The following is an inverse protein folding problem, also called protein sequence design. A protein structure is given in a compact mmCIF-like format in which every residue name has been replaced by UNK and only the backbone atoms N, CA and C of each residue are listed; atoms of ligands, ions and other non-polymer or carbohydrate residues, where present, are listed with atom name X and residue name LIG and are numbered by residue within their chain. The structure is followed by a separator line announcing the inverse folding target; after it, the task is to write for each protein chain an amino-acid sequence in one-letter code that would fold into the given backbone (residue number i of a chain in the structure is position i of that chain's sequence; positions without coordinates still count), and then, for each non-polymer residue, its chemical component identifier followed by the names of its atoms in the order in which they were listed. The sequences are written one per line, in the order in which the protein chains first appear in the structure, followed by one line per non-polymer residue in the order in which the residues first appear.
data_IF_937581556957
#
_entry.id   IF_937581556957
#
_cell.length_a   1.000
_cell.length_b   1.000
_cell.length_c   1.000
_cell.angle_alpha   90.00
_cell.angle_beta   90.00
_cell.angle_gamma   90.00
#
_symmetry.space_group_name_H-M   'P 1'
#
loop_
_entity.id
_entity.type
_entity.pdbx_description
1 polymer ?
#
# COMPACT_ATOMS: atom_id res chain seq x y z
N UNK A 1 22.11 20.55 29.96
CA UNK A 1 20.49 20.00 29.68
C UNK A 1 19.50 20.97 30.74
N UNK A 2 18.91 21.75 30.85
CA UNK A 2 18.24 22.29 31.34
C UNK A 2 16.99 22.35 31.06
N UNK A 3 15.94 21.21 31.98
CA UNK A 3 14.92 20.84 31.74
C UNK A 3 14.22 21.26 32.35
N UNK A 4 12.45 22.36 31.89
CA UNK A 4 11.82 22.94 32.51
C UNK A 4 11.19 22.08 33.85
N UNK A 5 11.22 20.44 34.33
CA UNK A 5 10.79 20.13 34.80
C UNK A 5 11.30 19.46 35.72
N UNK A 6 12.40 19.97 36.33
CA UNK A 6 13.34 20.16 37.83
C UNK A 6 13.69 21.44 38.08
N UNK A 7 14.02 21.46 39.63
CA UNK A 7 14.16 22.97 40.58
C UNK A 7 15.68 23.46 39.28
N UNK A 8 15.84 24.32 39.33
CA UNK A 8 17.21 25.01 38.11
C UNK A 8 18.14 24.93 39.13
N UNK A 9 19.12 23.85 38.88
CA UNK A 9 20.19 23.13 39.48
C UNK A 9 21.65 24.09 38.99
N UNK A 10 21.67 25.55 39.34
CA UNK A 10 23.00 25.96 39.02
C UNK A 10 22.34 26.94 38.65
N UNK A 11 22.85 28.60 38.95
CA UNK A 11 23.09 29.89 38.07
C UNK A 11 23.45 29.69 37.02
N UNK A 12 23.05 30.13 35.70
CA UNK A 12 23.59 30.04 34.41
C UNK A 12 25.14 31.23 34.70
N UNK A 13 26.24 30.38 34.22
CA UNK A 13 27.72 31.20 33.70
C UNK A 13 27.65 32.05 32.88
N UNK A 14 27.97 33.50 32.45
CA UNK A 14 28.18 33.74 31.38
C UNK A 14 28.72 33.67 30.29
N UNK A 15 30.04 32.47 30.32
CA UNK A 15 30.15 31.28 29.44
C UNK A 15 29.22 30.89 28.67
N UNK A 16 28.25 30.05 29.32
CA UNK A 16 27.39 29.10 28.80
C UNK A 16 26.35 30.12 28.43
N UNK A 17 25.72 31.26 28.30
CA UNK A 17 25.08 32.19 28.10
C UNK A 17 25.28 32.90 26.85
N UNK A 18 26.85 33.05 26.97
CA UNK A 18 27.54 33.13 25.40
C UNK A 18 27.40 32.31 24.25
N UNK A 19 27.74 31.28 25.24
CA UNK A 19 27.62 29.84 24.30
C UNK A 19 26.52 29.36 23.98
N UNK A 20 25.29 29.83 24.68
CA UNK A 20 23.88 29.47 24.49
C UNK A 20 23.61 30.45 23.45
N UNK A 21 23.79 31.91 23.21
CA UNK A 21 23.46 33.19 22.66
C UNK A 21 24.47 32.72 21.15
N UNK A 22 25.32 32.56 21.13
CA UNK A 22 26.15 31.76 19.59
C UNK A 22 25.64 30.63 19.06
N UNK A 23 25.32 29.71 19.98
CA UNK A 23 24.24 28.82 18.90
C UNK A 23 23.02 29.26 18.90
N UNK A 24 22.33 30.03 19.36
CA UNK A 24 21.33 30.96 18.79
C UNK A 24 21.30 31.54 17.18
N UNK A 25 22.84 32.67 17.47
CA UNK A 25 22.92 33.39 16.43
C UNK A 25 23.25 32.27 15.52
N UNK A 26 24.10 31.13 15.24
CA UNK A 26 25.24 30.64 14.67
C UNK A 26 23.84 29.64 14.16
N UNK A 27 22.80 28.97 14.28
CA UNK A 27 21.80 27.99 14.17
C UNK A 27 20.48 28.61 13.86
N UNK A 28 20.21 29.40 14.77
CA UNK A 28 18.86 29.66 14.60
C UNK A 28 18.43 31.18 13.61
N UNK A 29 19.83 32.14 13.68
CA UNK A 29 19.30 33.26 13.10
C UNK A 29 19.93 33.57 11.48
N UNK A 30 21.27 32.56 11.40
CA UNK A 30 22.31 32.63 10.29
C UNK A 30 21.86 31.57 9.35
N UNK A 31 21.09 30.84 9.71
CA UNK A 31 20.26 29.48 9.08
C UNK A 31 19.15 30.55 7.63
N UNK A 32 19.93 30.75 6.20
CA UNK A 32 18.92 31.24 5.67
C UNK A 32 17.52 30.56 4.73
N UNK A 33 17.56 29.32 5.34
CA UNK A 33 16.12 28.69 5.30
C UNK A 33 15.14 29.33 6.59
N UNK A 34 14.59 30.14 6.63
CA UNK A 34 13.58 30.27 7.45
C UNK A 34 12.00 29.93 7.05
N UNK A 35 11.15 28.76 7.93
CA UNK A 35 10.49 27.97 7.21
C UNK A 35 9.31 28.62 7.44
N UNK A 36 8.63 28.40 6.43
CA UNK A 36 7.56 29.45 6.49
C UNK A 36 6.43 28.56 7.13
N UNK A 37 6.16 29.07 8.61
CA UNK A 37 5.29 28.32 9.47
C UNK A 37 3.81 28.01 8.34
N UNK A 38 2.92 27.03 9.15
CA UNK A 38 1.79 26.50 8.72
C UNK A 38 0.58 27.17 9.48
N UNK A 39 -0.30 27.88 8.99
CA UNK A 39 -1.25 28.03 10.05
C UNK A 39 -2.08 26.79 10.64
N UNK A 40 -1.53 26.00 11.16
CA UNK A 40 -2.79 24.74 11.47
C UNK A 40 -4.00 24.76 11.35
N UNK A 41 -4.55 26.05 12.07
CA UNK A 41 -5.90 26.31 12.46
C UNK A 41 -6.67 26.85 10.91
N UNK A 42 -6.02 27.40 10.63
CA UNK A 42 -6.59 27.62 8.96
C UNK A 42 -6.55 26.59 8.26
N UNK A 43 -5.09 25.40 8.12
CA UNK A 43 -5.21 24.45 7.61
C UNK A 43 -6.56 23.60 7.52
N UNK A 44 -6.42 23.11 9.10
CA UNK A 44 -7.54 21.97 9.03
C UNK A 44 -8.91 22.92 9.44
N UNK A 45 -9.46 23.56 9.34
CA UNK A 45 -10.49 24.22 8.54
C UNK A 45 -11.25 24.50 7.46
N UNK A 46 -9.84 25.04 6.63
CA UNK A 46 -9.87 24.26 5.21
C UNK A 46 -9.95 22.79 4.44
N UNK A 47 -9.35 21.83 5.05
CA UNK A 47 -9.51 20.61 5.01
C UNK A 47 -10.72 19.98 5.62
N UNK A 48 -11.41 20.54 6.00
CA UNK A 48 -12.84 20.43 6.71
C UNK A 48 -13.86 21.26 6.01
N UNK A 49 -13.76 21.72 4.84
CA UNK A 49 -14.51 22.66 4.42
C UNK A 49 -14.82 22.00 2.79
N UNK A 50 -14.75 22.62 1.79
CA UNK A 50 -15.15 22.60 0.68
C UNK A 50 -14.17 21.55 -0.32
N UNK A 51 -14.35 20.74 -1.25
CA UNK A 51 -13.43 19.48 -2.04
C UNK A 51 -12.29 20.73 -2.26
N UNK A 52 -10.88 20.15 -2.64
CA UNK A 52 -9.88 21.87 -2.83
C UNK A 52 -10.05 21.43 -4.38
N UNK A 53 -9.95 22.64 -4.98
CA UNK A 53 -9.41 23.09 -6.15
C UNK A 53 -7.66 22.35 -6.31
N UNK A 54 -7.43 21.81 -7.44
CA UNK A 54 -6.26 21.68 -7.86
C UNK A 54 -5.00 22.88 -7.48
N UNK A 55 -5.30 24.02 -7.51
CA UNK A 55 -4.25 25.16 -7.57
C UNK A 55 -4.25 25.78 -5.63
N UNK A 56 -5.30 25.34 -5.03
CA UNK A 56 -5.81 25.62 -3.67
C UNK A 56 -4.87 24.15 -2.86
N UNK A 57 -4.75 22.75 -3.46
CA UNK A 57 -3.97 21.89 -3.23
C UNK A 57 -2.89 22.16 -3.09
N UNK A 58 -2.50 22.27 -4.25
CA UNK A 58 -0.94 22.87 -4.48
C UNK A 58 -0.09 24.13 -3.60
N UNK A 59 -1.05 24.96 -3.60
CA UNK A 59 -0.61 26.25 -2.51
C UNK A 59 -0.44 25.61 -0.91
N UNK A 60 -1.23 24.43 -0.59
CA UNK A 60 -1.26 23.86 0.55
C UNK A 60 0.14 22.87 0.54
N UNK A 61 0.10 22.05 -0.08
CA UNK A 61 1.71 21.31 -0.24
C UNK A 61 2.76 22.18 -0.69
N UNK A 62 2.85 22.91 -1.41
CA UNK A 62 3.91 24.03 -1.24
C UNK A 62 4.37 24.64 0.09
N UNK A 63 3.39 25.00 1.05
CA UNK A 63 3.32 25.62 2.25
C UNK A 63 3.86 24.44 3.49
N UNK A 64 3.40 23.19 3.21
CA UNK A 64 3.84 22.31 3.99
C UNK A 64 5.01 21.64 3.83
N UNK A 65 5.64 21.90 2.48
CA UNK A 65 6.92 21.71 2.28
C UNK A 65 8.12 22.60 2.63
N UNK A 66 7.85 23.70 2.76
CA UNK A 66 8.52 25.06 3.33
C UNK A 66 8.40 24.96 4.88
N UNK A 67 7.78 23.89 5.10
CA UNK A 67 7.83 24.20 7.03
C UNK A 67 8.63 23.33 7.70
N UNK A 68 8.66 23.54 9.09
CA UNK A 68 9.64 22.50 9.62
C UNK A 68 9.04 21.40 9.88
N UNK A 69 9.80 19.88 9.71
CA UNK A 69 9.75 18.55 9.53
C UNK A 69 8.61 18.67 11.28
N UNK A 70 8.95 18.96 12.35
CA UNK A 70 7.89 18.84 13.49
C UNK A 70 6.75 19.45 13.57
N UNK A 71 6.75 20.35 12.29
CA UNK A 71 4.83 20.33 11.70
C UNK A 71 4.28 19.80 10.99
N UNK A 72 5.31 19.31 9.94
CA UNK A 72 4.91 18.35 9.10
C UNK A 72 4.20 17.09 9.74
N UNK A 73 5.16 16.47 10.88
CA UNK A 73 4.86 15.37 11.52
C UNK A 73 3.64 15.38 12.17
N UNK A 74 2.85 16.14 12.80
CA UNK A 74 1.81 16.82 13.46
C UNK A 74 0.86 17.08 12.07
N UNK A 75 0.99 17.77 10.96
CA UNK A 75 0.01 17.48 10.01
C UNK A 75 -0.17 16.33 9.34
N UNK A 76 1.11 15.49 9.26
CA UNK A 76 0.70 14.22 8.61
C UNK A 76 -0.47 13.23 9.38
N UNK A 77 -0.32 13.36 10.66
CA UNK A 77 -1.00 12.75 12.01
C UNK A 77 -2.38 13.33 11.85
N UNK A 78 -2.38 14.75 11.87
CA UNK A 78 -3.97 15.04 11.37
C UNK A 78 -4.81 14.72 10.41
N UNK A 79 -3.99 14.60 9.30
CA UNK A 79 -4.43 13.95 8.11
C UNK A 79 -4.96 12.83 7.89
N UNK A 80 -4.20 11.76 8.81
CA UNK A 80 -3.99 10.54 8.96
C UNK A 80 -5.49 10.27 9.79
N UNK A 81 -5.81 11.28 10.83
CA UNK A 81 -6.72 11.06 12.20
C UNK A 81 -8.22 11.73 11.10
N UNK A 82 -7.78 12.86 10.11
CA UNK A 82 -9.17 13.26 9.76
C UNK A 82 -9.38 11.78 9.02
N UNK A 83 -8.90 11.56 8.07
CA UNK A 83 -9.08 10.48 6.90
C UNK A 83 -9.58 9.13 7.95
N UNK A 84 -9.53 8.98 9.04
CA UNK A 84 -9.67 7.40 9.91
C UNK A 84 -10.75 7.55 10.42
N UNK A 85 -11.02 8.85 11.07
CA UNK A 85 -12.51 9.53 12.10
C UNK A 85 -13.94 9.43 11.29
N UNK A 86 -14.64 8.65 11.70
CA UNK A 86 -15.76 8.02 11.30
C UNK A 86 -16.91 9.26 11.04
N UNK A 87 -17.07 10.24 12.01
CA UNK A 87 -17.64 11.60 11.99
C UNK A 87 -17.18 12.59 10.37
N UNK A 88 -15.88 12.22 10.36
CA UNK A 88 -15.57 13.52 9.68
C UNK A 88 -16.26 12.89 7.33
N UNK A 89 -16.37 14.30 7.16
CA UNK A 89 -17.29 14.64 5.76
C UNK A 89 -16.31 13.83 4.89
N UNK A 90 -17.62 13.45 3.58
CA UNK A 90 -16.40 13.08 2.59
C UNK A 90 -15.28 14.16 2.13
N UNK A 91 -15.64 15.47 1.79
CA UNK A 91 -14.42 16.38 1.51
C UNK A 91 -13.45 16.53 2.36
N UNK A 92 -13.28 15.93 3.50
CA UNK A 92 -12.58 16.21 4.54
C UNK A 92 -11.35 14.89 4.45
N UNK A 93 -12.06 13.59 4.00
CA UNK A 93 -11.47 12.37 3.28
C UNK A 93 -10.60 12.73 2.51
N UNK A 94 -11.36 13.12 1.48
CA UNK A 94 -10.82 13.27 0.00
C UNK A 94 -9.30 14.22 0.38
N UNK A 95 -9.85 15.50 0.75
CA UNK A 95 -8.85 16.56 0.89
C UNK A 95 -7.49 15.63 1.80
N UNK A 96 -7.68 15.12 2.80
CA UNK A 96 -6.92 14.80 3.99
C UNK A 96 -5.47 13.89 2.89
N UNK A 97 -6.57 13.49 2.42
CA UNK A 97 -5.57 11.79 1.31
C UNK A 97 -5.25 12.13 0.53
N UNK A 98 -5.81 13.64 -0.33
CA UNK A 98 -5.04 13.83 -1.85
C UNK A 98 -3.93 14.68 -1.11
N UNK A 99 -3.71 15.54 -0.03
CA UNK A 99 -2.46 16.22 -0.06
C UNK A 99 -1.58 15.02 0.89
N UNK A 100 -1.81 14.34 1.75
CA UNK A 100 -1.38 12.90 1.69
C UNK A 100 -0.70 12.23 0.97
N UNK A 101 -1.24 11.90 0.14
CA UNK A 101 -0.77 11.25 -1.63
C UNK A 101 1.15 12.23 -1.95
N UNK A 102 0.74 13.19 -1.98
CA UNK A 102 1.96 13.61 -2.52
C UNK A 102 3.39 14.15 -1.90
N UNK A 103 2.86 13.70 -0.28
CA UNK A 103 3.70 14.11 0.58
C UNK A 103 4.59 12.19 0.51
N UNK A 104 3.56 10.94 0.55
CA UNK A 104 3.81 9.50 0.53
C UNK A 104 4.98 8.94 0.11
N UNK A 105 5.74 9.32 -1.08
CA UNK A 105 7.35 9.28 -1.69
C UNK A 105 8.09 9.52 -0.54
N UNK A 106 7.95 10.65 -0.05
CA UNK A 106 8.82 11.28 0.41
C UNK A 106 8.99 11.23 1.86
N UNK A 107 7.73 10.46 2.67
CA UNK A 107 7.52 10.41 4.02
C UNK A 107 9.37 9.70 4.89
N UNK A 108 9.69 10.57 6.14
CA UNK A 108 10.49 10.34 6.68
C UNK A 108 10.21 9.20 7.21
N UNK A 109 11.25 8.12 7.63
CA UNK A 109 11.34 7.14 8.67
C UNK A 109 10.57 7.15 9.82
N UNK A 110 10.60 8.78 10.39
CA UNK A 110 10.17 9.10 11.84
C UNK A 110 8.27 9.48 11.48
N UNK A 111 7.93 10.28 10.13
CA UNK A 111 6.86 10.24 9.88
C UNK A 111 6.25 9.05 9.72
N UNK A 112 6.58 7.96 8.91
CA UNK A 112 5.95 6.64 8.69
C UNK A 112 6.06 5.84 10.09
N UNK A 113 6.77 5.99 11.11
CA UNK A 113 6.77 5.72 12.41
C UNK A 113 5.64 6.32 13.11
N UNK A 114 5.68 7.57 13.51
CA UNK A 114 4.33 8.12 13.98
C UNK A 114 3.18 7.43 13.31
N UNK A 115 2.84 7.61 12.15
CA UNK A 115 1.82 7.22 11.31
C UNK A 115 1.44 5.26 12.07
N UNK A 116 2.33 4.83 11.81
CA UNK A 116 2.42 3.18 12.22
C UNK A 116 1.73 3.22 13.78
N UNK A 117 2.24 3.89 14.90
CA UNK A 117 2.08 4.17 15.99
C UNK A 117 0.89 4.71 16.49
N UNK A 118 -0.43 5.70 15.59
CA UNK A 118 -1.00 5.75 15.70
C UNK A 118 -2.61 4.54 14.75
N UNK A 119 -1.89 3.85 13.85
CA UNK A 119 -2.69 2.24 13.49
C UNK A 119 -2.92 1.76 14.26
N UNK A 120 -1.70 1.20 15.22
CA UNK A 120 -1.62 0.23 16.36
C UNK A 120 -2.74 0.87 17.53
N UNK A 121 -2.69 2.06 17.50
CA UNK A 121 -3.06 2.93 18.85
C UNK A 121 -4.78 2.44 18.56
N UNK A 122 -5.55 2.54 17.17
CA UNK A 122 -7.11 1.81 16.72
C UNK A 122 -6.93 0.48 17.58
N UNK A 123 -6.32 -0.30 17.45
CA UNK A 123 -6.34 -1.52 17.19
C UNK A 123 -6.39 -1.90 18.93
N UNK A 124 -5.41 -1.33 19.80
CA UNK A 124 -4.81 -1.11 20.79
C UNK A 124 -6.38 -0.74 22.16
N UNK A 125 -6.96 0.07 21.31
CA UNK A 125 -8.45 1.13 21.93
C UNK A 125 -9.52 0.25 21.66
N UNK A 126 -9.67 -0.68 20.62
CA UNK A 126 -10.91 -1.66 20.23
C UNK A 126 -11.33 -1.10 18.85
N UNK A 127 -10.93 0.17 18.71
CA UNK A 127 -11.56 0.83 17.49
C UNK A 127 -11.37 0.93 16.06
N UNK A 128 -12.51 -0.21 15.87
CA UNK A 128 -12.27 -0.88 14.25
C UNK A 128 -12.84 -0.33 13.23
N UNK A 129 -13.29 0.81 13.57
CA UNK A 129 -14.08 1.39 12.15
C UNK A 129 -12.61 2.57 11.75
N UNK A 130 -11.86 3.17 12.26
CA UNK A 130 -10.98 4.31 12.35
C UNK A 130 -9.94 2.99 12.24
N UNK A 131 -9.41 1.87 12.73
CA UNK A 131 -8.31 1.00 12.37
C UNK A 131 -8.55 0.38 11.06
N UNK A 132 -9.60 -0.10 10.09
CA UNK A 132 -9.90 -0.07 8.96
C UNK A 132 -9.58 0.71 7.62
N UNK A 133 -10.13 2.18 8.57
CA UNK A 133 -10.22 3.34 7.76
C UNK A 133 -8.79 3.87 7.42
N UNK A 134 -7.62 3.91 8.71
CA UNK A 134 -5.86 3.61 8.47
C UNK A 134 -5.61 2.40 7.52
N UNK A 135 -5.98 1.15 7.70
CA UNK A 135 -5.70 0.41 6.77
C UNK A 135 -5.77 0.49 5.06
N UNK A 136 -7.06 1.60 4.65
CA UNK A 136 -7.10 2.27 3.53
C UNK A 136 -6.40 3.24 3.53
N UNK A 137 -5.81 3.92 4.47
CA UNK A 137 -5.11 5.10 3.90
C UNK A 137 -4.42 4.68 3.70
N UNK A 138 -3.70 3.58 4.03
CA UNK A 138 -1.85 3.13 3.97
C UNK A 138 -2.17 2.55 2.43
N UNK A 139 -3.23 1.65 2.22
CA UNK A 139 -2.81 1.38 1.08
C UNK A 139 -3.29 2.22 -0.45
N UNK A 140 -4.36 3.29 -0.14
CA UNK A 140 -3.87 4.36 -1.56
C UNK A 140 -3.02 4.87 -1.66
N UNK A 141 -2.25 5.46 -0.31
CA UNK A 141 -0.82 5.46 -0.42
C UNK A 141 -0.08 4.88 -0.72
N UNK A 142 -0.24 4.02 -1.31
CA UNK A 142 0.76 2.49 -2.04
C UNK A 142 2.02 2.23 -0.86
N UNK A 143 1.59 1.99 0.38
CA UNK A 143 2.44 1.97 1.78
C UNK A 143 1.88 1.28 2.39
N UNK A 144 1.38 -0.06 1.97
CA UNK A 144 0.93 -1.62 2.36
C UNK A 144 2.37 -2.24 3.52
N UNK A 145 3.55 -1.84 2.31
CA UNK A 145 4.66 -2.28 3.26
C UNK A 145 4.78 -2.17 4.12
N UNK A 146 4.30 -0.99 5.38
CA UNK A 146 4.54 -0.53 6.42
C UNK A 146 3.10 -1.48 7.49
N UNK A 147 2.36 -2.02 7.10
CA UNK A 147 1.37 -2.66 8.13
C UNK A 147 1.99 -4.01 7.74
N UNK A 148 1.44 -4.56 9.68
CA UNK A 148 1.52 -6.55 9.41
C UNK A 148 1.72 -6.99 8.57
N UNK A 149 2.24 -8.37 8.35
CA UNK A 149 2.53 -9.29 7.51
C UNK A 149 0.73 -9.92 7.88
N UNK A 150 0.48 -10.43 8.81
CA UNK A 150 -1.03 -10.78 9.16
C UNK A 150 -2.25 -9.70 8.34
N UNK A 151 -2.25 -8.77 7.87
CA UNK A 151 -3.03 -7.28 7.62
C UNK A 151 -2.57 -7.87 6.27
N UNK A 152 -1.32 -7.28 5.75
CA UNK A 152 -1.22 -7.98 4.12
C UNK A 152 -1.80 -9.07 3.63
N UNK A 153 -1.79 -10.28 4.26
CA UNK A 153 -2.20 -11.65 4.04
C UNK A 153 -3.70 -11.38 4.01
N UNK A 154 -4.33 -11.06 4.99
CA UNK A 154 -5.91 -11.00 4.97
C UNK A 154 -6.28 -10.08 3.50
N UNK A 155 -5.74 -8.81 3.58
CA UNK A 155 -6.36 -8.00 2.45
C UNK A 155 -5.99 -8.87 1.16
N UNK A 156 -5.14 -9.87 1.01
CA UNK A 156 -4.98 -10.08 -0.40
C UNK A 156 -5.78 -11.69 -0.43
N UNK A 157 -5.60 -12.34 0.60
CA UNK A 157 -6.52 -13.58 0.79
C UNK A 157 -8.00 -13.06 0.20
N UNK A 158 -8.51 -11.96 1.12
CA UNK A 158 -9.38 -11.47 0.67
C UNK A 158 -10.04 -11.04 -1.13
N UNK A 159 -8.88 -10.86 -1.14
CA UNK A 159 -9.44 -10.18 -2.42
C UNK A 159 -9.12 -11.26 -3.82
N UNK A 160 -8.39 -12.15 -3.30
CA UNK A 160 -8.12 -13.37 -4.26
C UNK A 160 -9.72 -14.33 -3.66
N UNK A 161 -10.38 -14.73 -2.86
CA UNK A 161 -11.62 -15.21 -2.36
C UNK A 161 -12.54 -14.56 -3.52
N UNK A 162 -12.90 -13.10 -2.96
CA UNK A 162 -13.39 -12.33 -4.06
C UNK A 162 -13.37 -12.48 -5.55
N UNK A 163 -12.04 -12.20 -6.23
CA UNK A 163 -11.81 -12.67 -7.42
C UNK A 163 -12.08 -13.87 -7.99
N UNK A 164 -11.93 -15.19 -7.18
CA UNK A 164 -12.46 -16.52 -7.68
C UNK A 164 -14.63 -16.82 -7.22
N UNK A 165 -14.70 -16.02 -5.98
CA UNK A 165 -16.20 -16.05 -6.50
C UNK A 165 -16.48 -15.45 -7.59
N UNK A 166 -15.88 -14.56 -8.20
CA UNK A 166 -17.02 -13.72 -9.53
C UNK A 166 -16.39 -15.03 -10.70
N UNK A 167 -15.16 -14.99 -10.40
CA UNK A 167 -14.96 -16.52 -11.77
C UNK A 167 -15.54 -17.58 -11.83
N UNK A 168 -16.09 -17.65 -10.43
CA UNK A 168 -17.19 -19.33 -10.25
C UNK A 168 -18.87 -18.72 -10.50
N UNK A 169 -19.08 -17.58 -10.79
CA UNK A 169 -20.17 -16.96 -11.06
C UNK A 169 -20.76 -17.22 -12.41
N UNK A 170 -21.89 -16.96 -12.42
CA UNK A 170 -22.81 -17.35 -13.88
C UNK A 170 -22.33 -16.10 -14.59
N UNK A 171 -22.36 -14.89 -14.47
CA UNK A 171 -22.22 -13.92 -15.61
C UNK A 171 -20.44 -13.28 -15.08
N UNK A 172 -19.61 -14.65 -14.75
CA UNK A 172 -18.20 -14.08 -14.72
C UNK A 172 -17.48 -13.07 -15.39
N UNK A 173 -17.50 -13.90 -16.61
CA UNK A 173 -16.38 -12.89 -17.62
C UNK A 173 -16.80 -11.10 -17.81
N UNK A 174 -17.71 -10.84 -17.23
CA UNK A 174 -18.30 -8.94 -17.06
C UNK A 174 -17.72 -9.19 -16.03
N UNK A 175 -17.88 -9.20 -14.69
CA UNK A 175 -17.51 -8.93 -13.48
C UNK A 175 -16.33 -9.23 -12.86
N UNK A 176 -15.18 -9.75 -13.24
CA UNK A 176 -14.30 -10.49 -13.16
C UNK A 176 -13.20 -8.67 -13.15
N UNK A 177 -13.22 -8.31 -13.96
CA UNK A 177 -12.29 -7.14 -14.70
C UNK A 177 -11.60 -5.85 -13.15
N UNK A 178 -12.69 -5.51 -12.14
CA UNK A 178 -12.58 -4.51 -11.47
C UNK A 178 -11.67 -5.40 -10.28
N UNK A 179 -12.21 -6.90 -10.13
CA UNK A 179 -11.54 -7.82 -9.24
C UNK A 179 -9.70 -8.25 -9.52
N UNK A 180 -10.23 -7.91 -10.62
CA UNK A 180 -8.38 -8.40 -11.08
C UNK A 180 -7.55 -7.59 -11.38
N UNK A 181 -8.04 -6.19 -11.52
CA UNK A 181 -7.74 -4.87 -11.12
C UNK A 181 -7.20 -4.69 -9.77
N UNK A 182 -8.01 -4.64 -8.90
CA UNK A 182 -7.59 -4.63 -7.26
C UNK A 182 -7.11 -5.64 -6.39
N UNK A 183 -7.05 -7.17 -7.58
CA UNK A 183 -5.59 -7.82 -7.18
C UNK A 183 -4.46 -7.55 -7.38
N UNK A 184 -4.27 -6.86 -8.50
CA UNK A 184 -2.78 -6.38 -8.64
C UNK A 184 -2.50 -5.03 -8.24
N UNK A 185 -3.75 -4.10 -8.06
CA UNK A 185 -2.92 -2.95 -7.17
C UNK A 185 -2.23 -4.02 -6.08
N UNK A 186 -2.97 -4.39 -5.24
CA UNK A 186 -2.18 -4.70 -3.85
C UNK A 186 -1.47 -5.48 -3.76
N UNK A 187 -1.20 -6.68 -5.30
CA UNK A 187 -0.01 -7.37 -4.62
C UNK A 187 1.23 -6.69 -5.10
N UNK A 188 1.14 -5.57 -6.03
CA UNK A 188 2.24 -4.87 -6.37
C UNK A 188 2.54 -3.75 -5.64
N UNK A 189 2.16 -3.50 -4.13
CA UNK A 189 2.37 -2.41 -3.07
C UNK A 189 3.30 -2.82 -2.48
N UNK A 190 3.25 -4.18 -2.27
CA UNK A 190 3.76 -4.87 -1.39
C UNK A 190 4.34 -6.63 -1.68
N UNK A 191 5.59 -7.17 -1.15
CA UNK A 191 5.82 -8.63 -1.19
C UNK A 191 4.83 -9.54 -0.98
N UNK A 192 4.23 -10.64 -1.78
CA UNK A 192 3.26 -11.62 -1.08
C UNK A 192 4.16 -12.23 0.10
N UNK A 193 2.96 -12.29 0.76
CA UNK A 193 3.78 -12.69 2.64
C UNK A 193 3.58 -15.14 1.38
N UNK A 194 4.34 -15.66 2.23
CA UNK A 194 4.66 -17.12 2.24
C UNK A 194 3.15 -17.67 2.71
N UNK A 195 2.41 -17.37 3.53
CA UNK A 195 1.18 -17.75 3.96
C UNK A 195 0.05 -17.60 2.95
N UNK A 196 0.49 -16.25 1.59
CA UNK A 196 -0.67 -16.35 1.02
C UNK A 196 -0.35 -16.24 -0.17
N UNK A 197 0.91 -16.83 -0.75
CA UNK A 197 1.35 -17.24 -2.30
C UNK A 197 0.77 -18.04 -3.42
N UNK A 198 0.23 -19.37 -2.20
CA UNK A 198 -0.31 -20.03 -3.06
C UNK A 198 -1.87 -19.89 -3.21
N UNK A 199 -2.53 -19.26 -2.75
CA UNK A 199 -4.10 -18.67 -2.92
C UNK A 199 -3.89 -17.46 -4.06
N UNK A 200 -2.85 -16.84 -3.70
CA UNK A 200 -2.67 -15.72 -5.17
C UNK A 200 -2.29 -16.58 -6.76
N UNK A 201 -1.51 -17.47 -6.06
CA UNK A 201 -0.79 -18.26 -7.72
C UNK A 201 -2.18 -18.94 -7.92
N UNK A 202 -2.76 -19.53 -7.26
CA UNK A 202 -3.89 -20.61 -7.96
C UNK A 202 -5.17 -19.69 -8.48
N UNK A 203 -5.60 -18.75 -8.04
CA UNK A 203 -6.55 -17.78 -8.12
C UNK A 203 -6.24 -16.91 -9.92
N UNK A 204 -4.95 -16.15 -9.54
CA UNK A 204 -4.46 -15.78 -10.52
C UNK A 204 -4.38 -17.15 -11.91
N UNK A 205 -3.56 -17.93 -11.83
CA UNK A 205 -3.50 -18.80 -13.05
C UNK A 205 -4.32 -19.28 -12.85
N UNK A 206 -6.16 -19.77 -12.65
CA UNK A 206 -7.23 -20.40 -12.62
C UNK A 206 -7.51 -19.47 -13.32
N UNK A 207 -8.09 -17.82 -12.86
CA UNK A 207 -8.86 -17.27 -13.69
C UNK A 207 -8.31 -16.69 -15.00
N UNK A 208 -7.17 -16.70 -15.24
CA UNK A 208 -6.44 -16.53 -16.67
C UNK A 208 -6.21 -17.85 -17.59
N UNK A 209 -6.11 -19.03 -16.73
CA UNK A 209 -6.77 -20.17 -18.00
C UNK A 209 -8.24 -19.71 -17.98
N UNK A 210 -9.11 -19.61 -17.75
CA UNK A 210 -10.17 -19.31 -17.92
C UNK A 210 -11.35 -20.87 -17.25
N UNK A 211 -12.56 -21.02 -18.26
CA UNK A 211 -12.74 -22.03 -18.11
C UNK A 211 -13.38 -22.97 -19.65
N UNK A 212 -14.25 -23.74 -19.55
CA UNK A 212 -14.18 -24.45 -20.96
C UNK A 212 -15.14 -23.74 -21.84
N UNK A 213 -15.89 -22.14 -21.25
CA UNK A 213 -16.39 -21.52 -22.41
C UNK A 213 -15.09 -20.34 -22.78
N UNK A 214 -14.49 -20.05 -21.76
CA UNK A 214 -13.86 -18.68 -22.35
C UNK A 214 -13.07 -17.93 -21.00
N UNK A 215 -12.82 -16.58 -21.63
CA UNK A 215 -11.80 -16.32 -20.33
C UNK A 215 -12.14 -14.97 -20.54
N UNK A 216 -11.80 -14.11 -19.64
CA UNK A 216 -12.40 -12.23 -19.39
C UNK A 216 -11.09 -12.06 -19.79
N UNK A 217 -11.24 -11.51 -21.34
CA UNK A 217 -11.20 -10.33 -21.93
C UNK A 217 -10.43 -8.99 -21.35
N UNK A 218 -10.91 -8.51 -20.43
CA UNK A 218 -11.10 -7.32 -19.97
C UNK A 218 -10.30 -7.69 -18.64
N UNK A 219 -10.29 -8.02 -18.21
CA UNK A 219 -9.66 -9.04 -16.87
C UNK A 219 -7.79 -9.60 -17.54
N UNK A 220 -7.69 -10.28 -18.52
CA UNK A 220 -6.57 -10.65 -19.25
C UNK A 220 -5.28 -9.61 -18.76
N UNK A 221 -5.52 -8.48 -18.93
CA UNK A 221 -4.23 -7.28 -19.19
C UNK A 221 -3.53 -7.21 -17.29
N UNK A 222 -4.47 -7.22 -16.97
CA UNK A 222 -4.27 -7.57 -14.99
C UNK A 222 -3.79 -8.70 -14.68
N UNK A 223 -4.06 -9.36 -15.19
CA UNK A 223 -3.72 -11.56 -14.83
C UNK A 223 -2.56 -11.61 -15.77
N UNK A 224 -1.60 -11.21 -16.62
CA UNK A 224 -1.03 -11.33 -17.05
C UNK A 224 0.21 -10.25 -16.78
N UNK A 225 -0.38 -9.15 -16.43
CA UNK A 225 1.18 -8.07 -15.74
C UNK A 225 1.32 -9.13 -14.13
N UNK A 226 0.18 -9.57 -13.28
CA UNK A 226 0.31 -10.67 -12.85
C UNK A 226 2.01 -11.36 -13.01
N UNK A 227 1.39 -12.40 -13.43
CA UNK A 227 2.18 -13.47 -13.88
C UNK A 227 3.40 -13.19 -14.55
N UNK A 228 3.56 -12.15 -15.43
CA UNK A 228 4.50 -11.88 -15.59
C UNK A 228 5.70 -11.05 -14.61
N UNK A 229 4.60 -10.71 -13.44
CA UNK A 229 5.66 -10.81 -12.17
C UNK A 229 6.07 -11.34 -11.08
N UNK A 230 5.48 -12.80 -11.28
CA UNK A 230 5.59 -13.76 -10.16
C UNK A 230 7.56 -13.79 -9.85
N UNK A 231 7.73 -14.06 -8.31
CA UNK A 231 8.60 -14.11 -7.64
C UNK A 231 9.16 -16.08 -8.25
N UNK A 232 10.43 -16.20 -8.42
CA UNK A 232 10.72 -17.76 -8.28
C UNK A 232 10.03 -18.76 -7.45
N UNK A 233 9.44 -18.30 -6.54
CA UNK A 233 8.61 -18.96 -5.54
C UNK A 233 7.51 -19.36 -6.22
N UNK A 234 6.41 -17.92 -6.86
CA UNK A 234 5.44 -18.33 -7.19
C UNK A 234 4.91 -18.86 -8.24
N UNK A 235 6.42 -18.82 -9.20
CA UNK A 235 6.57 -19.87 -10.44
C UNK A 235 6.77 -21.04 -10.24
N UNK A 236 7.18 -21.47 -8.79
CA UNK A 236 7.64 -23.06 -8.75
C UNK A 236 5.80 -23.30 -8.65
N UNK A 237 5.12 -22.43 -7.74
CA UNK A 237 3.97 -22.73 -7.30
C UNK A 237 3.08 -22.82 -8.52
N UNK A 238 3.20 -22.05 -9.24
CA UNK A 238 2.13 -22.56 -10.73
C UNK A 238 2.63 -23.10 -11.18
N UNK A 239 3.88 -23.60 -11.56
CA UNK A 239 4.08 -25.27 -12.37
C UNK A 239 3.44 -26.61 -11.45
N UNK A 240 3.49 -25.99 -10.13
CA UNK A 240 3.01 -27.27 -9.19
C UNK A 240 1.33 -27.34 -9.59
N UNK A 241 0.78 -26.37 -9.95
CA UNK A 241 -0.86 -26.64 -9.92
C UNK A 241 -1.32 -27.87 -10.68
N UNK A 242 -0.66 -27.69 -12.33
CA UNK A 242 -1.57 -29.15 -12.78
C UNK A 242 -1.46 -30.20 -12.25
N UNK A 243 -0.68 -30.70 -11.00
CA UNK A 243 -0.52 -31.93 -10.55
C UNK A 243 -1.00 -32.21 -9.33
N UNK A 244 -1.77 -30.64 -8.64
CA UNK A 244 -2.17 -30.45 -7.16
C UNK A 244 -3.86 -30.46 -7.63
N UNK A 245 -4.60 -31.19 -6.65
CA UNK A 245 -5.90 -31.36 -6.47
C UNK A 245 -6.86 -29.60 -6.09
N UNK A 246 -6.69 -29.10 -7.04
CA UNK A 246 -7.52 -27.62 -7.49
C UNK A 246 -8.01 -27.54 -8.58
N UNK A 247 -9.23 -26.27 -8.69
CA UNK A 247 -10.09 -25.97 -9.79
C UNK A 247 -9.25 -25.89 -11.17
N UNK A 248 -8.17 -25.40 -11.31
CA UNK A 248 -7.29 -25.83 -11.99
C UNK A 248 -7.08 -27.04 -12.72
N UNK A 249 -6.36 -27.49 -11.68
CA UNK A 249 -6.07 -28.97 -12.10
C UNK A 249 -6.94 -30.12 -12.56
N UNK A 250 -8.22 -29.79 -12.12
CA UNK A 250 -9.28 -30.54 -13.08
C UNK A 250 -9.72 -30.29 -14.15
N UNK A 251 -9.50 -28.94 -14.16
CA UNK A 251 -10.12 -27.90 -15.87
C UNK A 251 -8.99 -28.60 -16.68
N UNK A 252 -7.71 -28.10 -16.13
CA UNK A 252 -6.22 -29.18 -17.00
C UNK A 252 -6.28 -30.23 -18.01
N UNK A 253 -7.09 -31.12 -16.35
CA UNK A 253 -7.75 -32.32 -17.23
C UNK A 253 -8.82 -33.24 -18.11
N UNK A 254 -9.91 -31.88 -17.79
CA UNK A 254 -10.84 -32.18 -18.41
C UNK A 254 -10.93 -31.53 -20.19
N UNK A 255 -10.19 -30.49 -19.97
CA UNK A 255 -10.88 -29.90 -20.93
C UNK A 255 -9.20 -29.10 -22.35
N UNK A 256 -9.20 -29.39 -22.93
CA UNK A 256 -8.00 -29.13 -23.77
C UNK A 256 -7.56 -27.65 -24.29
N UNK A 257 -8.73 -27.07 -24.38
CA UNK A 257 -8.68 -25.03 -24.19
C UNK A 257 -8.21 -24.81 -23.25
N UNK A 258 -8.12 -25.49 -22.01
CA UNK A 258 -7.84 -24.58 -20.83
C UNK A 258 -6.22 -25.52 -20.76
N UNK A 259 -5.75 -26.33 -21.50
CA UNK A 259 -4.12 -27.06 -21.65
C UNK A 259 -3.68 -25.81 -22.31
N UNK A 260 -4.38 -25.97 -23.53
CA UNK A 260 -4.06 -24.81 -24.49
C UNK A 260 -3.23 -23.17 -23.66
N UNK A 261 -4.45 -22.75 -23.20
CA UNK A 261 -4.17 -21.54 -22.58
C UNK A 261 -3.07 -21.82 -21.58
N UNK A 262 -3.46 -22.29 -20.65
CA UNK A 262 -2.33 -22.09 -19.75
C UNK A 262 -0.40 -22.48 -20.00
N UNK A 263 -0.51 -23.03 -21.29
CA UNK A 263 0.80 -23.70 -22.13
C UNK A 263 1.27 -21.94 -22.11
N UNK A 264 0.15 -21.16 -22.62
CA UNK A 264 0.56 -19.63 -23.22
C UNK A 264 0.76 -18.86 -21.94
N UNK A 265 0.28 -19.09 -20.86
CA UNK A 265 0.55 -18.54 -19.64
C UNK A 265 1.73 -18.69 -18.83
N UNK A 266 2.33 -19.90 -18.81
CA UNK A 266 3.49 -20.48 -18.48
C UNK A 266 4.29 -19.82 -19.76
N UNK A 267 4.11 -19.44 -20.90
CA UNK A 267 5.33 -19.05 -21.82
C UNK A 267 5.40 -17.83 -21.52
N UNK A 268 4.48 -17.01 -20.61
CA UNK A 268 5.13 -15.45 -20.19
C UNK A 268 5.46 -15.20 -19.27
N UNK A 269 6.26 -16.46 -18.56
CA UNK A 269 7.44 -16.61 -17.56
C UNK A 269 8.70 -16.34 -17.95
N UNK A 270 9.81 -15.62 -17.70
CA UNK A 270 11.22 -15.54 -17.92
C UNK A 270 11.96 -16.97 -17.64
N UNK A 271 12.85 -17.40 -18.90
CA UNK A 271 13.11 -19.02 -18.35
C UNK A 271 14.15 -18.19 -17.38
N UNK A 272 15.17 -17.15 -17.13
CA UNK A 272 15.54 -16.91 -15.77
C UNK A 272 15.17 -16.95 -14.65
N UNK A 273 13.93 -16.81 -14.41
CA UNK A 273 13.26 -16.96 -13.02
C UNK A 273 12.47 -18.58 -13.07
N UNK A 274 13.05 -19.28 -13.44
CA UNK A 274 12.55 -20.51 -13.12
C UNK A 274 13.36 -21.35 -12.16
N UNK A 275 13.23 -21.40 -11.17
CA UNK A 275 14.03 -22.50 -10.27
C UNK A 275 14.20 -24.06 -11.11
N UNK A 276 15.65 -24.17 -10.66
CA UNK A 276 16.21 -25.36 -11.26
C UNK A 276 15.25 -27.07 -11.40
N UNK A 277 14.42 -26.88 -9.72
CA UNK A 277 13.41 -27.85 -9.46
C UNK A 277 12.23 -27.96 -10.28
N UNK A 278 11.73 -26.44 -10.69
CA UNK A 278 10.91 -26.85 -11.79
C UNK A 278 10.97 -26.84 -13.31
N UNK A 279 12.50 -26.75 -13.66
CA UNK A 279 12.94 -26.92 -14.88
C UNK A 279 12.52 -27.83 -15.31
N UNK A 280 12.13 -29.21 -15.38
CA UNK A 280 11.47 -29.97 -16.20
C UNK A 280 10.36 -29.74 -16.29
N UNK A 281 9.19 -29.24 -15.53
CA UNK A 281 7.74 -28.70 -15.48
C UNK A 281 7.73 -27.61 -16.87
N UNK A 282 8.58 -26.57 -16.51
CA UNK A 282 8.24 -25.56 -17.28
C UNK A 282 8.82 -26.26 -18.68
N UNK A 283 9.95 -27.07 -19.28
CA UNK A 283 10.35 -27.51 -20.38
C UNK A 283 9.23 -28.08 -21.03
N UNK A 284 8.46 -29.37 -19.86
CA UNK A 284 7.06 -29.68 -20.94
C UNK A 284 6.05 -29.45 -20.77
N UNK A 285 5.50 -27.65 -20.69
CA UNK A 285 4.95 -26.80 -20.80
C UNK A 285 4.93 -25.84 -21.83
N UNK A 286 6.54 -25.92 -22.10
CA UNK A 286 6.89 -24.82 -23.11
C UNK A 286 6.90 -25.36 -24.72
N UNK A 287 7.16 -26.52 -24.43
CA UNK A 287 6.63 -27.71 -26.29
C UNK A 287 5.59 -27.62 -26.39
#
# INVERSE_FOLDING_TARGET
NFSAAHPVVGKIDDHEFIGFTNRCAKYALGNENNPIGVNLSAFMAAIKGGKFSPEQKDQWVHRIENTHEAQQYLIFGSLHGIYSDPASNEEARVNSLSVAADFAPHFTPKARSDLINRHHDYIAKGDEKRHKASQQFFEKLGMLALLGEHEVHSLLSNACKRLMTMHQSYDNFYNEPPFAERLLQLSGQVATPDTVKEELVETVVTCATGNQYGVSNAAMPYLHKMIKSFSPSEVEIMLSLPVKKCVLGERLKAHVTCRTRYKTLVQLIDASSVPAKAGAAYAHWTK
#
